data_IF_325628037630
#
_entry.id   IF_325628037630
#
_cell.length_a   1.000
_cell.length_b   1.000
_cell.length_c   1.000
_cell.angle_alpha   90.00
_cell.angle_beta   90.00
_cell.angle_gamma   90.00
#
_symmetry.space_group_name_H-M   'P 1'
#
loop_
_entity.id
_entity.type
_entity.pdbx_description
1 polymer ?
#
# COMPACT_ATOMS: atom_id res chain seq x y z
N UNK A 1 -8.50 -25.60 0.24
CA UNK A 1 -8.05 -24.67 0.72
C UNK A 1 -8.78 -23.78 2.02
N UNK A 2 -10.22 -22.52 1.22
CA UNK A 2 -10.25 -21.78 2.41
C UNK A 2 -11.32 -22.07 2.83
N UNK A 3 -12.20 -23.41 2.70
CA UNK A 3 -13.17 -24.50 3.25
C UNK A 3 -11.85 -25.19 4.54
N UNK A 4 -11.24 -25.79 4.20
CA UNK A 4 -10.31 -26.33 5.15
C UNK A 4 -9.66 -24.94 6.45
N UNK A 5 -9.17 -24.02 6.00
CA UNK A 5 -8.40 -23.65 7.00
C UNK A 5 -10.00 -22.65 7.70
N UNK A 6 -10.93 -22.64 7.43
CA UNK A 6 -12.19 -22.34 7.89
C UNK A 6 -12.66 -23.30 9.13
N UNK A 7 -12.08 -24.68 8.83
CA UNK A 7 -12.28 -25.70 9.67
C UNK A 7 -11.19 -25.51 10.81
N UNK A 8 -9.98 -24.90 10.56
CA UNK A 8 -9.01 -24.80 11.70
C UNK A 8 -8.18 -25.45 11.45
N UNK A 9 -7.66 -25.94 10.06
CA UNK A 9 -6.44 -26.74 9.59
C UNK A 9 -5.40 -25.70 9.25
N UNK A 10 -4.42 -26.04 10.07
CA UNK A 10 -3.34 -24.83 9.80
C UNK A 10 -2.49 -24.70 8.96
N UNK A 11 -2.52 -26.08 8.10
CA UNK A 11 -1.63 -26.30 6.92
C UNK A 11 -2.16 -25.57 5.95
N UNK A 12 -3.69 -25.91 5.50
CA UNK A 12 -4.40 -25.09 4.50
C UNK A 12 -4.50 -23.85 4.67
N UNK A 13 -4.24 -22.94 6.12
CA UNK A 13 -4.24 -21.73 6.14
C UNK A 13 -2.60 -21.27 5.91
N UNK A 14 -1.68 -22.04 5.88
CA UNK A 14 -0.44 -21.66 6.00
C UNK A 14 0.11 -21.88 4.17
N UNK A 15 -1.02 -22.56 3.08
CA UNK A 15 -0.78 -22.40 1.74
C UNK A 15 -1.98 -21.20 1.73
N UNK A 16 -2.80 -20.63 2.30
CA UNK A 16 -3.11 -19.23 1.89
C UNK A 16 -2.35 -18.01 2.42
N UNK A 17 -1.39 -18.01 3.52
CA UNK A 17 -0.82 -17.16 4.12
C UNK A 17 0.46 -17.19 2.47
N UNK A 18 0.88 -18.24 2.20
CA UNK A 18 2.02 -18.34 1.35
C UNK A 18 1.55 -17.37 0.08
N UNK A 19 0.37 -18.14 -0.65
CA UNK A 19 -0.48 -17.51 -1.59
C UNK A 19 -0.29 -15.71 -2.32
N UNK A 20 -0.99 -15.63 -0.78
CA UNK A 20 -1.10 -13.47 -0.66
C UNK A 20 -0.31 -13.03 0.33
N UNK A 21 1.01 -13.39 0.76
CA UNK A 21 1.99 -12.42 2.10
C UNK A 21 2.20 -11.68 0.70
N UNK A 22 2.67 -11.90 -0.71
CA UNK A 22 3.32 -11.17 -1.73
C UNK A 22 2.85 -10.05 -1.56
N UNK A 23 1.69 -10.53 -2.10
CA UNK A 23 0.58 -9.03 -2.69
C UNK A 23 0.22 -7.91 -1.24
N UNK A 24 -0.37 -8.88 -0.01
CA UNK A 24 -0.64 -7.89 1.14
C UNK A 24 0.58 -7.43 0.96
N UNK A 25 1.96 -7.68 1.31
CA UNK A 25 3.24 -6.89 1.40
C UNK A 25 3.63 -6.13 0.38
N UNK A 26 3.60 -6.01 -0.72
CA UNK A 26 3.62 -4.90 -1.75
C UNK A 26 2.33 -4.35 -1.22
N UNK A 27 1.06 -4.15 -1.24
CA UNK A 27 -0.11 -3.51 -1.19
C UNK A 27 0.38 -2.68 -0.10
N UNK A 28 0.41 -2.96 1.16
CA UNK A 28 1.02 -2.74 2.87
C UNK A 28 1.98 -1.30 2.23
N UNK A 29 3.50 -1.74 1.68
CA UNK A 29 4.33 -0.92 1.62
C UNK A 29 4.14 0.02 0.68
N UNK A 30 3.24 0.26 -0.52
CA UNK A 30 3.06 1.16 -1.27
C UNK A 30 2.42 2.15 -0.70
N UNK A 31 0.98 1.29 -0.02
CA UNK A 31 0.38 2.49 0.96
C UNK A 31 0.70 3.01 2.17
N UNK A 32 1.81 2.55 3.05
CA UNK A 32 2.58 3.05 4.10
C UNK A 32 3.68 3.02 4.46
N UNK A 33 4.53 2.30 3.48
CA UNK A 33 6.05 2.92 3.40
C UNK A 33 6.61 1.11 4.16
N UNK A 34 7.90 1.59 4.89
CA UNK A 34 8.53 0.12 4.92
C UNK A 34 8.55 0.21 6.13
N UNK A 35 8.23 1.33 7.11
CA UNK A 35 7.96 1.75 8.19
C UNK A 35 6.82 0.51 8.67
N UNK A 36 7.17 -0.68 9.64
CA UNK A 36 6.04 -1.16 10.87
C UNK A 36 5.53 -2.44 9.37
N UNK A 37 6.41 -2.46 8.27
CA UNK A 37 5.78 -3.50 7.36
C UNK A 37 5.02 -4.88 7.76
N UNK A 38 6.05 -5.86 8.77
CA UNK A 38 6.22 -6.76 9.03
C UNK A 38 5.08 -7.02 9.86
N UNK A 39 4.71 -5.81 10.64
CA UNK A 39 3.97 -6.03 11.65
C UNK A 39 2.32 -5.82 11.35
N UNK A 40 2.72 -5.19 10.25
CA UNK A 40 1.13 -4.92 9.43
C UNK A 40 0.71 -5.94 8.76
N UNK A 41 2.00 -6.51 7.84
CA UNK A 41 1.32 -7.65 7.70
C UNK A 41 0.97 -9.30 8.39
N UNK A 42 1.60 -8.88 9.61
CA UNK A 42 1.57 -10.30 10.54
C UNK A 42 -0.33 -9.61 11.57
N UNK A 43 -0.24 -8.40 11.30
CA UNK A 43 -1.93 -8.53 11.46
C UNK A 43 -3.50 -8.23 10.63
N UNK A 44 -2.90 -7.93 9.63
CA UNK A 44 -3.51 -8.93 8.56
C UNK A 44 -4.00 -10.10 8.44
N UNK A 45 -2.90 -10.60 8.80
CA UNK A 45 -2.99 -12.47 8.42
C UNK A 45 -3.79 -12.78 10.30
N UNK A 46 -3.42 -12.05 10.59
CA UNK A 46 -4.58 -12.44 12.33
C UNK A 46 -5.55 -12.05 12.01
N UNK A 47 -6.22 -10.69 11.62
CA UNK A 47 -7.61 -10.07 11.14
C UNK A 47 -8.12 -11.58 10.41
N UNK A 48 -7.43 -11.55 9.16
CA UNK A 48 -8.14 -12.94 7.81
C UNK A 48 -8.17 -14.61 8.71
N UNK A 49 -7.30 -14.74 9.84
CA UNK A 49 -7.51 -16.28 10.19
C UNK A 49 -8.74 -15.76 11.43
N UNK A 50 -8.77 -14.94 12.19
CA UNK A 50 -10.11 -14.62 13.18
C UNK A 50 -11.56 -14.60 12.47
N UNK A 51 -10.99 -14.21 11.28
CA UNK A 51 -12.49 -13.51 10.22
C UNK A 51 -12.94 -14.60 9.60
N UNK A 52 -11.93 -15.69 9.04
CA UNK A 52 -12.25 -16.66 7.93
C UNK A 52 -13.32 -17.28 7.95
N UNK A 53 -13.87 -17.90 9.63
CA UNK A 53 -14.67 -18.45 9.99
C UNK A 53 -15.98 -18.11 9.56
N UNK A 54 -16.26 -16.42 9.02
CA UNK A 54 -17.05 -15.94 9.14
C UNK A 54 -17.82 -15.35 7.39
N UNK A 55 -16.57 -16.09 6.79
CA UNK A 55 -16.66 -15.47 5.52
C UNK A 55 -17.89 -16.67 4.49
N UNK A 56 -18.48 -16.19 3.78
CA UNK A 56 -19.77 -17.15 3.38
C UNK A 56 -19.36 -17.59 1.49
N UNK A 57 -18.71 -16.39 1.28
CA UNK A 57 -18.77 -17.27 0.09
C UNK A 57 -17.22 -17.03 -0.68
N UNK A 58 -16.34 -17.80 -0.84
CA UNK A 58 -15.40 -18.00 -1.10
C UNK A 58 -14.82 -17.54 -2.18
N UNK A 59 -15.23 -17.19 -3.31
CA UNK A 59 -15.08 -16.45 -4.63
C UNK A 59 -14.69 -15.08 -4.55
N UNK A 60 -15.05 -14.32 -3.28
CA UNK A 60 -14.71 -13.16 -2.80
C UNK A 60 -13.66 -12.83 -1.70
N UNK A 61 -12.59 -14.25 -1.67
CA UNK A 61 -11.71 -14.30 -0.56
C UNK A 61 -10.62 -13.25 -0.64
N UNK A 62 -10.74 -12.90 -2.36
CA UNK A 62 -9.61 -11.85 -2.40
C UNK A 62 -9.99 -10.15 -2.70
N UNK A 63 -11.45 -10.29 -2.63
CA UNK A 63 -12.06 -9.13 -2.42
C UNK A 63 -11.99 -8.47 -0.97
N UNK A 64 -12.08 -9.78 -0.07
CA UNK A 64 -11.86 -9.78 1.17
C UNK A 64 -10.28 -9.28 1.85
N UNK A 65 -9.39 -9.87 1.61
CA UNK A 65 -8.24 -9.86 1.95
C UNK A 65 -7.98 -8.33 1.43
N UNK A 66 -7.98 -7.98 0.44
CA UNK A 66 -7.81 -6.29 0.16
C UNK A 66 -8.82 -5.54 1.19
N UNK A 67 -9.61 -5.62 1.54
CA UNK A 67 -10.42 -4.68 2.27
C UNK A 67 -9.67 -4.90 3.74
N UNK A 68 -9.55 -6.02 3.85
CA UNK A 68 -8.59 -6.22 5.53
C UNK A 68 -7.45 -5.23 5.46
N UNK A 69 -6.73 -5.75 4.44
CA UNK A 69 -5.11 -4.78 4.05
C UNK A 69 -5.55 -3.45 4.28
N UNK A 70 -6.42 -2.96 3.52
CA UNK A 70 -6.75 -1.68 3.57
C UNK A 70 -7.11 -0.79 4.84
N UNK A 71 -7.97 -1.59 5.80
CA UNK A 71 -8.29 -1.52 6.80
C UNK A 71 -7.16 -1.29 7.78
N UNK A 72 -6.54 -2.68 7.98
CA UNK A 72 -4.96 -2.32 8.67
C UNK A 72 -4.24 -0.83 8.13
N UNK A 73 -4.34 -0.86 6.72
CA UNK A 73 -3.03 0.49 6.65
C UNK A 73 -3.88 1.92 6.83
N UNK A 74 -5.23 1.88 6.96
CA UNK A 74 -5.96 2.78 7.36
C UNK A 74 -5.71 2.96 9.00
N UNK A 75 -5.62 2.37 9.76
CA UNK A 75 -5.63 2.46 11.18
C UNK A 75 -4.54 2.57 11.53
N UNK A 76 -2.99 2.25 10.87
CA UNK A 76 -1.55 2.20 11.26
C UNK A 76 -1.72 3.97 10.97
N UNK A 77 -1.86 4.59 9.65
CA UNK A 77 -1.98 6.05 9.82
C UNK A 77 -2.85 6.75 10.60
N UNK A 78 -3.88 6.25 11.21
CA UNK A 78 -4.45 7.11 12.15
C UNK A 78 -3.70 7.02 13.03
N UNK A 79 -2.85 6.04 13.35
CA UNK A 79 -2.44 6.00 14.72
C UNK A 79 -0.73 6.71 15.18
N UNK A 80 -0.31 6.74 13.63
CA UNK A 80 0.80 7.75 13.14
C UNK A 80 0.23 9.33 13.61
N UNK A 81 -1.01 9.31 12.74
CA UNK A 81 -1.58 10.89 13.25
C UNK A 81 -1.50 11.11 14.33
N UNK A 82 -2.12 10.38 15.25
CA UNK A 82 -2.51 10.79 16.56
C UNK A 82 -0.97 10.85 17.67
N UNK A 83 -0.22 9.90 17.28
CA UNK A 83 1.28 10.05 17.83
C UNK A 83 1.78 11.07 17.46
N UNK A 84 1.89 11.80 16.47
CA UNK A 84 2.74 13.11 16.04
C UNK A 84 1.62 14.32 16.74
N UNK A 85 0.17 14.45 16.87
CA UNK A 85 -0.75 15.15 17.77
C UNK A 85 0.01 15.31 19.06
N UNK A 86 0.01 14.01 19.68
CA UNK A 86 0.93 14.10 21.34
C UNK A 86 2.21 14.64 21.64
N UNK A 87 2.74 14.13 19.98
CA UNK A 87 4.26 15.64 20.83
C UNK A 87 4.19 16.61 20.46
N UNK A 88 3.14 16.82 19.76
CA UNK A 88 3.42 18.54 19.73
C UNK A 88 3.28 19.64 20.91
N UNK A 89 3.25 18.46 22.25
CA UNK A 89 3.51 19.94 22.87
C UNK A 89 4.88 20.22 23.19
N UNK A 90 4.89 21.82 23.24
CA UNK A 90 6.50 22.44 22.43
C UNK A 90 7.86 22.06 23.71
N UNK A 91 8.51 21.27 23.51
CA UNK A 91 9.26 21.24 24.17
C UNK A 91 10.49 21.09 22.95
N UNK A 92 11.36 22.19 23.37
CA UNK A 92 12.41 22.32 22.96
C UNK A 92 13.14 21.26 21.87
N UNK A 93 13.16 21.85 20.32
CA UNK A 93 13.97 20.67 19.40
C UNK A 93 15.40 20.78 19.62
N UNK A 94 15.27 18.85 19.21
CA UNK A 94 16.77 18.07 18.75
C UNK A 94 17.10 18.71 17.90
N UNK A 95 17.72 19.25 16.96
CA UNK A 95 18.54 19.20 15.51
C UNK A 95 19.46 17.91 15.19
N UNK A 96 18.32 17.14 15.01
CA UNK A 96 19.43 15.93 14.66
C UNK A 96 19.39 15.64 13.07
N UNK A 97 20.58 16.38 12.72
CA UNK A 97 21.18 16.68 11.54
C UNK A 97 21.33 14.75 11.06
N UNK A 98 20.07 14.33 10.66
CA UNK A 98 20.32 13.44 9.73
C UNK A 98 21.26 13.61 8.53
N UNK A 99 22.22 13.64 8.33
CA UNK A 99 23.32 13.52 6.89
C UNK A 99 22.60 13.18 6.08
N UNK A 100 22.13 14.15 5.15
CA UNK A 100 22.27 14.75 3.37
C UNK A 100 23.34 13.49 3.36
N UNK A 101 23.56 11.89 2.83
CA UNK A 101 24.46 11.25 2.18
C UNK A 101 24.00 12.02 0.51
N UNK A 102 23.86 12.70 0.33
CA UNK A 102 24.25 12.92 -1.04
C UNK A 102 25.57 11.96 -1.63
N UNK A 103 24.53 10.83 -2.24
CA UNK A 103 24.61 9.86 -3.16
C UNK A 103 24.59 11.09 -4.84
N UNK A 104 25.76 11.24 -4.60
CA UNK A 104 26.51 11.40 -6.08
C UNK A 104 25.95 10.36 -7.02
N UNK A 105 24.60 10.59 -7.32
CA UNK A 105 24.50 9.44 -8.51
C UNK A 105 24.93 10.00 -10.08
N UNK A 106 26.19 9.02 -10.49
CA UNK A 106 26.23 8.93 -11.14
C UNK A 106 25.79 8.07 -12.11
N UNK A 107 25.62 8.69 -13.07
CA UNK A 107 23.89 8.39 -13.97
C UNK A 107 23.82 6.64 -14.38
N UNK A 108 23.01 6.19 -13.63
CA UNK A 108 22.68 4.31 -14.31
C UNK A 108 22.53 4.11 -15.58
N UNK A 109 23.37 4.39 -16.21
CA UNK A 109 23.46 4.23 -17.74
C UNK A 109 23.87 2.85 -17.97
N UNK A 110 24.32 2.00 -16.96
CA UNK A 110 24.80 0.39 -17.25
C UNK A 110 24.67 -0.65 -16.45
N UNK A 111 23.48 -0.47 -15.58
CA UNK A 111 22.60 -1.90 -15.21
C UNK A 111 20.93 -1.64 -14.99
N UNK A 112 20.42 -2.81 -15.84
CA UNK A 112 19.17 -2.51 -15.85
C UNK A 112 18.24 -2.98 -14.58
N UNK A 113 19.19 -3.54 -13.86
CA UNK A 113 18.69 -3.50 -12.32
C UNK A 113 18.62 -2.40 -11.35
N UNK A 114 19.99 -1.42 -11.74
CA UNK A 114 20.00 -0.13 -11.10
C UNK A 114 18.76 0.82 -11.51
N UNK A 115 18.53 0.76 -12.95
CA UNK A 115 16.99 1.61 -13.63
C UNK A 115 15.72 1.08 -13.10
N UNK A 116 15.93 -0.20 -12.42
CA UNK A 116 14.51 -0.86 -12.39
C UNK A 116 14.59 -0.25 -10.83
N UNK A 117 15.58 -0.04 -10.07
CA UNK A 117 15.42 0.03 -8.46
C UNK A 117 15.22 2.02 -8.32
N UNK A 118 15.74 2.30 -9.20
CA UNK A 118 15.36 4.10 -9.26
C UNK A 118 13.93 4.57 -9.91
N UNK A 119 13.47 3.88 -10.92
CA UNK A 119 12.18 3.77 -11.09
C UNK A 119 11.12 3.21 -10.10
N UNK A 120 11.35 2.30 -8.98
CA UNK A 120 10.45 1.84 -7.94
C UNK A 120 10.52 3.10 -6.84
N UNK A 121 11.89 3.25 -6.91
CA UNK A 121 11.99 4.85 -5.73
C UNK A 121 11.22 5.65 -6.16
N UNK A 122 11.19 6.07 -7.29
CA UNK A 122 10.27 7.20 -8.21
C UNK A 122 9.54 7.02 -7.86
N UNK A 123 8.38 5.89 -8.17
CA UNK A 123 7.07 5.63 -7.70
C UNK A 123 6.64 5.64 -6.68
N UNK A 124 7.62 5.04 -5.58
CA UNK A 124 7.31 5.55 -3.79
C UNK A 124 7.11 6.67 -3.67
N UNK A 125 7.89 7.43 -4.06
CA UNK A 125 8.05 9.20 -4.33
C UNK A 125 7.15 9.70 -4.42
N UNK A 126 6.48 9.16 -5.89
CA UNK A 126 5.25 10.19 -6.00
C UNK A 126 4.30 9.63 -5.47
N UNK A 127 4.13 7.91 -4.97
CA UNK A 127 2.81 7.80 -3.73
C UNK A 127 3.21 8.38 -2.73
N UNK A 128 4.25 8.77 -2.19
CA UNK A 128 4.49 9.17 -0.94
C UNK A 128 3.47 11.37 -1.07
N UNK A 129 3.76 11.97 -1.97
CA UNK A 129 2.86 13.10 -2.22
C UNK A 129 1.97 12.71 -2.29
N UNK A 130 0.62 11.77 -3.16
CA UNK A 130 -0.49 11.49 -2.73
C UNK A 130 -1.19 12.01 -1.01
N UNK A 131 -2.41 12.05 -1.35
CA UNK A 131 -3.20 12.12 -0.30
C UNK A 131 -3.68 10.67 -0.46
N UNK A 132 -3.77 9.93 0.76
CA UNK A 132 -3.95 8.46 1.15
C UNK A 132 -4.82 7.76 0.28
N UNK A 133 -6.21 8.71 0.26
CA UNK A 133 -7.14 8.38 -0.36
C UNK A 133 -7.06 8.23 -2.03
N UNK A 134 -6.23 9.51 -2.69
CA UNK A 134 -5.93 8.90 -3.91
C UNK A 134 -4.73 7.92 -4.15
N UNK A 135 -3.67 7.73 -3.24
CA UNK A 135 -2.46 6.76 -3.38
C UNK A 135 -3.48 5.34 -3.47
N UNK A 136 -4.39 5.37 -2.33
CA UNK A 136 -5.47 3.96 -2.50
C UNK A 136 -5.84 3.26 -3.77
N UNK A 137 -6.88 4.42 -4.41
CA UNK A 137 -7.12 4.21 -5.73
C UNK A 137 -6.57 3.51 -6.56
N UNK A 138 -5.18 4.68 -6.91
CA UNK A 138 -3.60 4.29 -7.85
C UNK A 138 -3.24 3.15 -7.60
N UNK A 139 -2.71 2.53 -5.71
CA UNK A 139 -2.06 1.37 -5.91
C UNK A 139 -3.39 0.19 -6.15
N UNK A 140 -4.14 0.13 -5.33
CA UNK A 140 -5.77 -0.92 -6.09
C UNK A 140 -5.97 -1.13 -7.50
N UNK A 141 -5.86 0.08 -8.39
CA UNK A 141 -5.95 -0.39 -9.37
C UNK A 141 -5.03 -0.92 -10.37
N UNK A 142 -4.04 0.44 -10.63
CA UNK A 142 -2.64 0.32 -11.51
C UNK A 142 -1.82 -0.65 -10.86
N UNK A 143 -1.73 -0.75 -9.92
CA UNK A 143 -0.54 -1.65 -9.26
C UNK A 143 -1.22 -3.53 -8.89
N UNK A 144 -2.48 -3.24 -8.58
CA UNK A 144 -3.31 -4.57 -8.09
C UNK A 144 -4.15 -5.24 -9.26
N UNK A 145 -4.04 -4.47 -10.49
CA UNK A 145 -5.01 -4.83 -11.36
C UNK A 145 -6.43 -5.09 -11.32
N UNK A 146 -6.93 -4.13 -9.89
CA UNK A 146 -8.56 -4.05 -9.71
C UNK A 146 -9.14 -3.62 -10.54
N UNK A 147 -10.25 -3.90 -11.02
CA UNK A 147 -11.57 -2.84 -11.33
C UNK A 147 -12.18 -2.16 -10.64
N UNK A 148 -12.45 -1.20 -11.22
CA UNK A 148 -12.78 -0.38 -10.39
C UNK A 148 -14.10 -0.59 -9.63
N UNK A 149 -15.04 -1.15 -10.00
CA UNK A 149 -16.11 -1.96 -9.08
C UNK A 149 -15.36 -2.77 -8.54
N UNK A 150 -14.64 -3.58 -8.25
CA UNK A 150 -14.03 -4.24 -7.31
C UNK A 150 -13.64 -3.04 -5.99
N UNK A 151 -13.24 -1.62 -6.49
CA UNK A 151 -12.02 -1.04 -5.70
C UNK A 151 -13.52 -0.38 -4.86
N UNK A 152 -14.68 -0.32 -5.46
CA UNK A 152 -15.85 0.96 -5.09
C UNK A 152 -16.35 -0.33 -4.22
N UNK A 153 -16.60 -1.60 -3.78
CA UNK A 153 -16.78 -2.29 -2.72
C UNK A 153 -15.91 -2.75 -1.98
N UNK A 154 -14.39 -3.07 -2.22
CA UNK A 154 -13.55 -2.69 -1.12
C UNK A 154 -13.50 -1.22 -0.27
N UNK A 155 -13.67 -0.50 -1.00
CA UNK A 155 -13.60 0.64 -0.03
C UNK A 155 -14.74 1.50 0.79
N UNK A 156 -15.75 0.70 -0.10
CA UNK A 156 -17.50 0.98 0.27
C UNK A 156 -17.89 2.74 -0.08
N UNK A 157 -17.16 3.24 -1.33
CA UNK A 157 -17.24 4.69 -1.35
C UNK A 157 -18.26 3.70 -3.88
N UNK A 158 -19.14 4.97 -3.72
CA UNK A 158 -19.38 5.20 -5.21
C UNK A 158 -18.63 4.93 -5.81
N UNK A 159 -18.40 4.50 -7.35
CA UNK A 159 -17.97 4.30 -8.45
C UNK A 159 -17.33 5.09 -9.14
N UNK A 160 -18.47 6.72 -9.27
CA UNK A 160 -18.47 7.82 -9.51
C UNK A 160 -17.42 8.63 -8.81
N UNK A 161 -16.80 8.16 -6.97
CA UNK A 161 -15.57 8.49 -6.48
C UNK A 161 -14.73 8.06 -7.02
N UNK A 162 -14.52 6.86 -6.68
CA UNK A 162 -13.56 5.75 -7.86
C UNK A 162 -12.73 6.30 -8.64
N UNK A 163 -13.56 6.56 -9.79
CA UNK A 163 -13.07 7.14 -11.09
C UNK A 163 -12.46 8.00 -10.78
N UNK A 164 -13.24 9.62 -10.04
CA UNK A 164 -12.94 10.82 -9.86
C UNK A 164 -11.54 10.98 -9.40
N UNK A 165 -11.34 9.69 -7.93
CA UNK A 165 -9.79 10.00 -7.21
C UNK A 165 -8.77 9.49 -8.09
N UNK A 166 -9.26 8.38 -9.05
CA UNK A 166 -8.11 7.78 -9.74
C UNK A 166 -7.76 8.65 -11.01
N UNK A 167 -8.65 9.50 -11.56
CA UNK A 167 -8.47 10.68 -12.41
C UNK A 167 -7.46 11.50 -11.78
N UNK A 168 -7.32 12.12 -10.88
CA UNK A 168 -6.90 12.91 -10.09
C UNK A 168 -5.81 12.13 -9.75
N UNK A 169 -5.73 11.21 -8.87
CA UNK A 169 -4.15 10.44 -8.50
C UNK A 169 -3.40 10.45 -9.80
N UNK A 170 -4.09 10.21 -10.93
CA UNK A 170 -2.77 9.73 -11.66
C UNK A 170 -2.51 11.07 -12.34
N UNK A 171 -3.09 11.91 -12.65
CA UNK A 171 -2.59 13.39 -13.14
C UNK A 171 -1.94 13.68 -11.93
N UNK A 172 -2.03 13.91 -10.27
CA UNK A 172 -0.87 14.02 -9.97
C UNK A 172 0.41 13.45 -9.84
N UNK A 173 0.34 12.09 -9.93
CA UNK A 173 1.47 11.63 -10.19
C UNK A 173 2.75 11.63 -11.48
N UNK A 174 1.66 11.86 -12.54
CA UNK A 174 2.09 12.42 -13.86
C UNK A 174 3.05 13.91 -13.61
N UNK A 175 2.08 14.44 -13.36
CA UNK A 175 3.16 16.09 -12.81
C UNK A 175 4.46 15.90 -12.19
N UNK A 176 4.20 14.67 -10.80
CA UNK A 176 5.37 14.24 -10.07
C UNK A 176 6.26 13.98 -10.95
N UNK A 177 5.91 12.55 -12.08
CA UNK A 177 7.16 12.06 -12.72
C UNK A 177 7.69 13.10 -13.57
N UNK A 178 7.05 14.07 -14.25
CA UNK A 178 7.49 14.78 -15.34
C UNK A 178 8.35 15.84 -14.44
N UNK A 179 8.28 16.43 -13.44
CA UNK A 179 8.93 17.22 -12.49
C UNK A 179 10.69 16.09 -12.17
N UNK A 180 10.82 14.92 -11.86
CA UNK A 180 11.35 14.04 -12.18
C UNK A 180 12.71 13.64 -13.29
N UNK A 181 11.88 14.50 -14.37
CA UNK A 181 12.51 14.19 -16.00
C UNK A 181 12.51 13.38 -16.47
N UNK A 182 11.21 12.61 -16.12
CA UNK A 182 10.26 11.18 -16.94
C UNK A 182 9.48 11.71 -17.62
N UNK A 183 9.89 11.93 -18.80
CA UNK A 183 9.71 12.46 -20.19
C UNK A 183 7.89 11.91 -20.65
N UNK A 184 8.19 10.29 -20.69
CA UNK A 184 7.00 9.92 -21.78
C UNK A 184 6.32 8.54 -20.59
N UNK A 185 5.08 9.28 -20.14
CA UNK A 185 4.73 8.40 -18.75
C UNK A 185 2.99 9.03 -19.66
N UNK A 186 2.87 7.74 -20.53
CA UNK A 186 0.84 7.47 -20.62
C UNK A 186 1.07 8.41 -21.93
#
# INVERSE_FOLDING_TARGET
>A
MIRQSQQGDAEAFRQLYRRYQAKVRSTLYQLCGQHQLDDLVQEVFLRVWKGLPKLRNHNFFATWIYRITWNVAQDARKQLGRSRQRIHQPSIAPTDNEGEISLQLSRPEDSPDLLQLHYQDLVQQGLAELSFEHRTVLVLHDLEDLPQKTIAEILNLPGGTIKSRLFYARRAMREFLQQQGVQDVF
#
